data_IF_168200251102
#
_entry.id   IF_168200251102
#
_cell.length_a   1.000
_cell.length_b   1.000
_cell.length_c   1.000
_cell.angle_alpha   90.00
_cell.angle_beta   90.00
_cell.angle_gamma   90.00
#
_symmetry.space_group_name_H-M   'P 1'
#
loop_
_entity.id
_entity.type
_entity.pdbx_description
1 polymer ?
#
# COMPACT_ATOMS: atom_id res chain seq x y z
N UNK A 1 -20.46 -20.41 -14.44
CA UNK A 1 -19.22 -19.85 -14.49
C UNK A 1 -18.81 -19.10 -13.15
N UNK A 2 -17.97 -19.36 -12.69
CA UNK A 2 -17.02 -19.03 -11.67
C UNK A 2 -16.43 -17.30 -12.13
N UNK A 3 -17.48 -16.05 -11.91
CA UNK A 3 -16.46 -15.16 -12.51
C UNK A 3 -15.07 -15.01 -11.04
N UNK A 4 -14.27 -14.91 -11.80
CA UNK A 4 -12.77 -14.67 -10.70
C UNK A 4 -12.88 -13.27 -10.52
N UNK A 5 -13.65 -12.32 -9.27
CA UNK A 5 -13.55 -10.72 -9.27
C UNK A 5 -11.71 -10.43 -9.53
N UNK A 6 -12.19 -9.61 -10.00
CA UNK A 6 -10.49 -8.55 -9.56
C UNK A 6 -10.26 -8.49 -8.38
N UNK A 7 -8.71 -8.66 -7.90
CA UNK A 7 -7.93 -8.86 -6.96
C UNK A 7 -7.70 -7.18 -6.78
N UNK A 8 -8.18 -6.46 -5.72
CA UNK A 8 -8.69 -5.58 -4.62
C UNK A 8 -7.97 -5.42 -3.02
N UNK A 9 -7.55 -4.18 -3.49
CA UNK A 9 -6.99 -3.84 -1.74
C UNK A 9 -8.12 -4.04 -0.38
N UNK A 10 -7.98 -4.64 0.84
CA UNK A 10 -8.52 -5.10 1.90
C UNK A 10 -8.10 -4.91 2.99
N UNK A 11 -7.26 -4.39 3.34
CA UNK A 11 -6.56 -3.90 4.55
C UNK A 11 -5.51 -2.96 4.56
N UNK A 12 -5.34 -1.82 5.32
CA UNK A 12 -3.64 -1.71 5.34
C UNK A 12 -2.80 -2.51 6.07
N UNK A 13 -1.58 -2.47 5.93
CA UNK A 13 -0.48 -3.57 6.51
C UNK A 13 0.65 -3.64 6.69
N UNK A 14 1.31 -3.91 7.71
CA UNK A 14 2.90 -3.66 7.78
C UNK A 14 3.20 -4.98 7.67
N UNK A 15 4.84 -5.05 7.00
CA UNK A 15 5.54 -5.96 7.11
C UNK A 15 6.74 -5.43 8.08
N UNK A 16 6.69 -6.39 9.14
CA UNK A 16 7.95 -6.59 10.06
C UNK A 16 8.39 -7.56 10.35
N UNK A 17 9.52 -7.72 10.11
CA UNK A 17 10.44 -9.37 10.40
C UNK A 17 9.86 -10.68 9.81
N UNK A 18 9.50 -10.21 8.10
CA UNK A 18 8.43 -10.81 7.26
C UNK A 18 7.34 -11.25 8.15
N UNK A 19 6.94 -10.89 8.97
CA UNK A 19 5.23 -11.09 9.47
C UNK A 19 4.18 -9.80 9.17
N UNK A 20 3.31 -10.28 8.51
CA UNK A 20 2.03 -9.50 7.85
C UNK A 20 1.46 -8.77 9.14
N UNK A 21 1.09 -7.90 9.80
CA UNK A 21 0.18 -7.09 10.79
C UNK A 21 -0.96 -6.76 9.26
N UNK A 22 -2.18 -6.42 9.70
CA UNK A 22 -3.29 -5.98 8.99
C UNK A 22 -4.18 -5.12 9.85
N UNK A 23 -4.60 -4.38 9.22
CA UNK A 23 -5.85 -3.11 9.57
C UNK A 23 -6.60 -2.47 9.11
N UNK A 24 -7.79 -1.58 9.42
CA UNK A 24 -8.45 -0.57 8.57
C UNK A 24 -7.47 0.51 8.47
N UNK A 25 -6.26 0.95 9.07
CA UNK A 25 -5.89 1.97 8.72
C UNK A 25 -4.22 1.41 9.23
N UNK A 26 -3.10 1.91 8.85
CA UNK A 26 -1.41 1.35 9.11
C UNK A 26 -1.62 1.74 10.68
N UNK A 27 -2.52 2.99 11.35
CA UNK A 27 -2.10 2.86 12.44
C UNK A 27 -2.97 1.57 13.36
N UNK A 28 -4.05 1.32 12.62
CA UNK A 28 -4.53 -0.26 13.50
C UNK A 28 -3.50 -1.38 13.42
N UNK A 29 -2.93 -1.59 11.80
CA UNK A 29 -1.66 -2.29 11.88
C UNK A 29 -0.58 -1.97 12.62
N UNK A 30 0.12 -1.33 13.32
CA UNK A 30 0.89 -0.48 13.73
C UNK A 30 0.49 -1.42 15.53
N UNK A 31 -0.83 -1.13 15.63
CA UNK A 31 -0.96 -1.23 17.19
C UNK A 31 -1.31 -2.61 17.34
N UNK A 32 -1.67 -3.23 16.17
CA UNK A 32 -1.77 -5.00 16.06
C UNK A 32 -0.03 -5.42 16.47
N UNK A 33 0.84 -4.79 15.71
CA UNK A 33 2.57 -5.27 15.59
C UNK A 33 2.41 -4.71 17.30
N UNK A 34 2.48 -3.51 17.67
CA UNK A 34 2.70 -3.57 19.60
C UNK A 34 2.31 -4.37 19.78
N UNK A 35 0.88 -5.08 20.15
CA UNK A 35 0.27 -6.75 20.96
C UNK A 35 1.28 -7.32 20.98
N UNK A 36 2.29 -7.90 20.08
CA UNK A 36 2.96 -9.06 19.65
C UNK A 36 4.36 -8.21 20.11
N UNK A 37 4.62 -7.21 19.87
CA UNK A 37 6.22 -6.49 20.03
C UNK A 37 6.62 -4.90 20.56
N UNK A 38 5.59 -5.01 21.91
CA UNK A 38 5.42 -3.57 22.51
C UNK A 38 7.43 -2.70 22.67
N UNK A 39 8.02 -3.64 22.68
CA UNK A 39 9.24 -2.78 22.30
C UNK A 39 9.59 -2.69 20.88
N UNK A 40 9.26 -2.79 19.85
CA UNK A 40 9.67 -2.96 18.62
C UNK A 40 10.55 -1.77 18.10
N UNK A 41 9.92 -0.19 18.66
CA UNK A 41 11.03 0.93 18.56
C UNK A 41 12.22 1.21 19.29
N UNK A 42 12.75 0.02 20.03
CA UNK A 42 13.93 -0.21 20.59
C UNK A 42 14.62 -0.77 20.04
N UNK A 43 13.73 -2.22 19.21
CA UNK A 43 14.84 -3.20 18.76
C UNK A 43 15.70 -2.76 17.11
N UNK A 44 16.52 -2.99 17.49
CA UNK A 44 18.03 -2.70 16.25
C UNK A 44 17.25 -4.17 15.11
N UNK A 45 16.09 -3.20 14.40
CA UNK A 45 15.80 -4.27 13.16
C UNK A 45 15.40 -3.04 12.51
N UNK A 46 15.07 -3.27 11.34
CA UNK A 46 14.86 -2.68 10.37
C UNK A 46 13.39 -2.22 10.59
N UNK A 47 12.74 -0.82 10.35
CA UNK A 47 11.10 -0.26 10.56
C UNK A 47 10.79 -1.24 9.36
N UNK A 48 8.99 -1.43 10.08
CA UNK A 48 8.34 -1.94 9.29
C UNK A 48 7.79 -1.25 8.28
N UNK A 49 7.73 -2.07 6.98
CA UNK A 49 7.22 -1.35 5.95
C UNK A 49 5.83 -1.66 5.64
N UNK A 50 5.47 -0.25 5.22
CA UNK A 50 4.22 -0.38 4.38
C UNK A 50 3.85 -0.33 3.66
N UNK A 51 2.66 -1.13 3.34
CA UNK A 51 1.64 -1.56 2.47
C UNK A 51 0.40 -2.13 2.24
N UNK A 52 0.46 -2.62 1.77
CA UNK A 52 -1.29 -3.42 2.09
C UNK A 52 -1.58 -4.33 1.62
N UNK A 53 -2.44 -5.04 2.25
CA UNK A 53 -2.98 -6.63 2.00
C UNK A 53 -4.08 -6.54 0.64
N UNK A 54 -4.06 -7.80 -0.24
CA UNK A 54 -4.84 -7.80 -1.30
C UNK A 54 -5.62 -8.80 -0.92
N UNK A 55 -6.94 -9.27 -1.88
CA UNK A 55 -7.54 -9.92 -1.70
C UNK A 55 -7.37 -11.49 -2.32
N UNK A 56 -6.36 -11.47 -2.50
CA UNK A 56 -5.59 -13.07 -3.10
C UNK A 56 -4.68 -13.09 -1.48
N UNK A 57 -4.61 -12.28 -0.80
CA UNK A 57 -3.35 -12.66 0.55
C UNK A 57 -2.03 -12.25 0.43
N UNK A 58 -1.56 -11.52 -0.83
CA UNK A 58 -0.53 -10.58 -0.81
C UNK A 58 0.06 -9.61 -0.18
N UNK A 59 0.98 -9.10 0.78
CA UNK A 59 1.64 -7.84 0.78
C UNK A 59 1.92 -7.39 -0.65
N UNK A 60 1.40 -6.01 -0.55
CA UNK A 60 1.91 -5.00 -1.94
C UNK A 60 2.38 -3.94 -1.16
N UNK A 61 3.26 -2.87 -2.09
CA UNK A 61 3.85 -1.74 -1.57
C UNK A 61 2.64 -0.76 -2.13
N UNK A 62 2.92 0.54 -2.09
CA UNK A 62 1.81 1.65 -2.06
C UNK A 62 1.65 1.66 -3.63
N UNK A 63 2.81 1.45 -4.65
CA UNK A 63 2.42 1.77 -6.09
C UNK A 63 1.66 0.57 -6.93
N UNK A 64 1.81 -0.29 -6.58
CA UNK A 64 1.34 -1.95 -6.45
C UNK A 64 0.14 -1.89 -6.14
N UNK A 65 -0.29 -1.28 -4.80
CA UNK A 65 -1.44 -1.54 -4.26
C UNK A 65 -2.24 -0.60 -5.28
N UNK A 66 -1.44 0.75 -5.47
CA UNK A 66 -2.42 1.39 -6.54
C UNK A 66 -2.85 1.59 -7.55
N UNK A 67 -1.82 0.57 -8.28
CA UNK A 67 -2.59 0.15 -9.70
C UNK A 67 -3.59 -1.00 -9.48
N UNK A 68 -3.44 -2.11 -8.41
CA UNK A 68 -4.76 -3.09 -8.04
C UNK A 68 -5.81 -2.12 -7.19
N UNK A 69 -5.83 -1.23 -7.05
CA UNK A 69 -7.16 -0.35 -6.70
C UNK A 69 -7.57 0.81 -7.41
N UNK A 70 -7.27 0.52 -8.51
CA UNK A 70 -7.47 1.75 -9.42
C UNK A 70 -8.19 0.27 -10.47
N UNK A 71 -7.42 -1.05 -10.71
CA UNK A 71 -7.95 -1.81 -12.00
C UNK A 71 -9.11 -2.72 -11.35
N UNK A 72 -9.39 -2.45 -9.79
CA UNK A 72 -10.59 -2.61 -9.09
C UNK A 72 -11.55 -1.76 -9.15
N UNK A 73 -11.38 -0.18 -9.47
CA UNK A 73 -12.39 0.67 -9.30
C UNK A 73 -12.43 0.87 -7.77
N UNK A 74 -11.66 0.78 -7.33
CA UNK A 74 -11.58 1.41 -5.94
C UNK A 74 -11.12 2.59 -5.49
N UNK A 75 -10.16 3.31 -6.36
CA UNK A 75 -10.53 4.46 -6.39
C UNK A 75 -11.20 5.75 -6.86
N UNK A 76 -12.17 5.25 -7.62
CA UNK A 76 -13.35 5.92 -8.62
C UNK A 76 -14.50 6.47 -7.65
N UNK A 77 -14.77 6.59 -5.95
CA UNK A 77 -15.11 6.59 -5.01
C UNK A 77 -14.39 7.96 -4.30
N UNK A 78 -12.62 8.33 -5.12
CA UNK A 78 -12.08 9.22 -4.37
C UNK A 78 -12.27 10.47 -4.78
N UNK A 79 -13.30 10.74 -6.24
CA UNK A 79 -13.11 11.76 -6.44
C UNK A 79 -12.39 12.61 -7.59
N UNK A 80 -12.79 13.05 -8.39
CA UNK A 80 -12.26 13.93 -9.85
C UNK A 80 -11.47 14.29 -9.45
N UNK A 81 -10.74 15.02 -7.82
CA UNK A 81 -9.96 16.32 -7.61
C UNK A 81 -8.58 15.65 -7.78
N UNK A 82 -8.56 14.54 -7.76
CA UNK A 82 -6.66 13.28 -7.61
C UNK A 82 -6.15 13.04 -8.94
N UNK A 83 -7.77 13.16 -9.71
CA UNK A 83 -7.04 12.99 -10.75
C UNK A 83 -5.81 13.49 -11.91
N UNK A 84 -5.47 14.81 -11.51
CA UNK A 84 -4.95 15.26 -11.76
C UNK A 84 -2.98 15.17 -11.44
N UNK A 85 -3.02 14.78 -10.37
CA UNK A 85 -1.50 14.73 -10.22
C UNK A 85 -0.83 13.60 -10.46
N UNK A 86 -1.17 12.72 -10.33
CA UNK A 86 -0.66 11.22 -11.59
C UNK A 86 -0.08 11.48 -13.00
N UNK A 87 -0.59 12.42 -13.98
CA UNK A 87 -0.09 12.92 -15.02
C UNK A 87 1.17 14.18 -15.03
N UNK A 88 1.26 14.26 -13.76
CA UNK A 88 2.39 15.79 -14.48
C UNK A 88 3.56 14.62 -13.68
N UNK A 89 3.68 13.87 -12.42
CA UNK A 89 5.11 13.52 -12.43
C UNK A 89 5.83 12.44 -13.38
N UNK A 90 5.33 11.96 -14.36
CA UNK A 90 5.50 10.95 -15.08
C UNK A 90 6.09 11.93 -16.71
N UNK A 91 6.17 13.42 -16.82
CA UNK A 91 6.51 13.99 -17.80
C UNK A 91 7.85 14.87 -17.46
N UNK A 92 8.04 15.07 -16.43
CA UNK A 92 9.36 16.37 -15.87
C UNK A 92 10.82 15.31 -15.88
N UNK A 93 10.54 13.84 -16.17
CA UNK A 93 12.23 13.07 -15.23
C UNK A 93 12.61 12.96 -17.00
N UNK A 94 11.99 13.04 -18.07
CA UNK A 94 12.68 13.04 -19.38
C UNK A 94 13.65 14.24 -20.20
N UNK A 95 13.91 15.41 -18.82
CA UNK A 95 14.13 16.09 -19.14
C UNK A 95 15.51 16.77 -18.49
N UNK A 96 16.42 16.38 -18.50
CA UNK A 96 17.99 16.83 -18.28
C UNK A 96 18.84 16.07 -19.19
N UNK A 97 18.45 16.06 -20.25
CA UNK A 97 19.96 16.53 -21.02
C UNK A 97 20.60 17.51 -21.31
N UNK A 98 21.13 18.43 -20.66
CA UNK A 98 22.13 19.39 -20.96
C UNK A 98 23.35 19.51 -20.18
N UNK A 99 24.54 19.19 -21.30
CA UNK A 99 26.27 19.43 -21.03
C UNK A 99 26.44 18.86 -19.90
#
# INVERSE_FOLDING_TARGET
SFEKKPEHIVAAALDFQGEIYTGRTHADALNALEEVYPDWADMDVKSPRDGFMTSAGRFVERDEAGEIADKAGQLDALGSHSKQRRASEYLDSHDINLN
#
